data_IF_365834269425
#
_entry.id   IF_365834269425
#
_cell.length_a   1.000
_cell.length_b   1.000
_cell.length_c   1.000
_cell.angle_alpha   90.00
_cell.angle_beta   90.00
_cell.angle_gamma   90.00
#
_symmetry.space_group_name_H-M   'P 1'
#
loop_
_entity.id
_entity.type
_entity.pdbx_description
1 polymer ?
#
# COMPACT_ATOMS: atom_id res chain seq x y z
N UNK A 1 -4.95 -10.66 9.64
CA UNK A 1 -5.96 -10.14 8.16
C UNK A 1 -4.76 -10.47 7.31
N UNK A 2 -4.17 -9.89 6.70
CA UNK A 2 -3.07 -10.15 5.51
C UNK A 2 -2.49 -11.30 5.43
N UNK A 3 -1.88 -11.52 6.56
CA UNK A 3 -1.00 -13.05 6.32
C UNK A 3 -2.19 -14.70 7.38
N UNK A 4 -3.87 -13.61 7.53
CA UNK A 4 -4.40 -14.67 8.19
C UNK A 4 -4.56 -14.82 9.93
N UNK A 5 -3.45 -14.07 9.83
CA UNK A 5 -2.90 -14.44 11.58
C UNK A 5 -3.85 -13.69 12.85
N UNK A 6 -5.11 -12.51 11.83
CA UNK A 6 -5.42 -12.07 12.91
C UNK A 6 -6.79 -12.40 13.08
N UNK A 7 -7.38 -12.96 14.63
CA UNK A 7 -8.93 -14.17 14.55
C UNK A 7 -9.48 -12.85 15.41
N UNK A 8 -9.73 -11.51 16.09
CA UNK A 8 -10.22 -11.09 16.66
C UNK A 8 -11.30 -10.28 15.99
N UNK A 9 -12.45 -10.76 16.39
CA UNK A 9 -14.01 -10.45 15.62
C UNK A 9 -14.19 -9.07 15.83
N UNK A 10 -13.84 -8.21 16.50
CA UNK A 10 -13.82 -6.29 17.01
C UNK A 10 -12.49 -6.08 16.74
N UNK A 11 -11.31 -6.52 15.69
CA UNK A 11 -10.09 -5.82 15.55
C UNK A 11 -10.02 -4.15 15.53
N UNK A 12 -9.46 -3.72 16.11
CA UNK A 12 -9.64 -1.82 16.11
C UNK A 12 -9.30 -1.29 15.06
N UNK A 13 -8.26 -2.27 14.19
CA UNK A 13 -7.50 -2.06 13.21
C UNK A 13 -8.16 -2.40 11.52
N UNK A 14 -7.93 -1.37 10.32
CA UNK A 14 -8.60 -1.38 9.63
C UNK A 14 -8.63 -3.06 9.10
N UNK A 15 -9.59 -4.12 8.30
CA UNK A 15 -9.55 -5.32 7.57
C UNK A 15 -10.25 -4.79 6.38
N UNK A 16 -9.84 -4.00 5.81
CA UNK A 16 -10.14 -3.41 4.36
C UNK A 16 -8.40 -3.41 3.48
N UNK A 17 -8.97 -4.30 2.29
CA UNK A 17 -7.70 -4.69 1.33
C UNK A 17 -7.81 -3.63 0.22
N UNK A 18 -7.54 -2.87 0.45
CA UNK A 18 -7.65 -1.58 -0.55
C UNK A 18 -6.33 -0.98 -1.04
N UNK A 19 -5.71 -0.88 -2.47
CA UNK A 19 -4.53 0.32 -2.75
C UNK A 19 -4.30 1.43 -2.43
N UNK A 20 -5.28 1.98 -1.37
CA UNK A 20 -4.79 2.99 -0.28
C UNK A 20 -3.82 2.77 0.68
N UNK A 21 -4.01 1.71 1.66
CA UNK A 21 -3.87 0.82 2.57
C UNK A 21 -2.68 -0.14 2.30
N UNK A 22 -2.38 -0.33 1.55
CA UNK A 22 -1.51 -1.43 0.85
C UNK A 22 0.02 -0.79 1.04
N UNK A 23 0.82 -1.89 1.60
CA UNK A 23 2.31 -1.85 1.16
C UNK A 23 2.24 -2.02 -0.40
N UNK A 24 3.62 -1.36 -0.70
CA UNK A 24 4.23 -1.99 -1.89
C UNK A 24 4.56 -3.10 -2.41
N UNK A 25 4.48 -4.28 -3.42
CA UNK A 25 4.92 -5.56 -3.37
C UNK A 25 6.31 -5.44 -3.82
N UNK A 26 6.95 -5.99 -2.35
CA UNK A 26 8.54 -6.30 -2.41
C UNK A 26 8.72 -7.27 -3.86
N UNK A 27 7.95 -8.05 -3.74
CA UNK A 27 8.31 -9.33 -5.30
C UNK A 27 8.35 -8.45 -6.65
N UNK A 28 7.58 -7.38 -6.36
CA UNK A 28 7.01 -6.73 -8.04
C UNK A 28 8.30 -6.14 -8.11
N UNK A 29 8.88 -5.13 -6.90
CA UNK A 29 10.36 -4.13 -6.98
C UNK A 29 11.42 -5.20 -7.60
N UNK A 30 11.17 -6.32 -7.09
CA UNK A 30 12.30 -7.37 -7.36
C UNK A 30 12.21 -8.24 -8.52
N UNK A 31 10.84 -8.04 -9.43
CA UNK A 31 10.72 -8.11 -10.89
C UNK A 31 10.14 -9.79 -10.90
N UNK A 32 9.93 -10.49 -9.63
CA UNK A 32 9.77 -11.71 -9.59
C UNK A 32 8.02 -11.78 -8.89
N UNK A 33 7.23 -10.64 -9.14
CA UNK A 33 5.68 -11.23 -8.81
C UNK A 33 4.85 -11.70 -10.19
N UNK A 34 4.39 -12.75 -9.70
CA UNK A 34 3.39 -13.77 -11.09
C UNK A 34 1.91 -13.70 -10.37
N UNK A 35 1.41 -12.88 -9.80
CA UNK A 35 -0.20 -13.04 -8.86
C UNK A 35 -0.55 -12.01 -9.55
N UNK A 36 -1.53 -11.97 -10.78
CA UNK A 36 -2.83 -11.56 -11.28
C UNK A 36 -3.46 -10.15 -10.58
N UNK A 37 -3.75 -10.98 -9.29
CA UNK A 37 -4.09 -9.97 -8.55
C UNK A 37 -4.30 -9.83 -6.95
N UNK A 38 -2.69 -9.51 -7.28
CA UNK A 38 -1.83 -8.99 -5.93
C UNK A 38 -2.43 -7.77 -5.34
N UNK A 39 -2.51 -8.40 -4.14
CA UNK A 39 -2.70 -7.45 -2.75
C UNK A 39 -2.16 -6.64 -2.53
N UNK A 40 -0.98 -6.43 -2.97
CA UNK A 40 0.10 -5.16 -2.68
C UNK A 40 0.55 -4.29 -3.80
N UNK A 41 0.91 -3.54 -3.74
CA UNK A 41 0.90 -2.10 -4.92
C UNK A 41 2.07 -2.79 -5.80
N UNK A 42 1.69 -2.81 -7.00
CA UNK A 42 2.92 -3.26 -7.63
C UNK A 42 3.50 -1.38 -8.58
N UNK A 43 4.10 -0.51 -8.00
CA UNK A 43 4.41 1.14 -8.06
C UNK A 43 5.61 0.78 -7.75
N UNK A 44 6.78 1.40 -9.00
CA UNK A 44 8.23 1.44 -8.89
C UNK A 44 8.26 3.19 -8.46
N UNK A 45 8.77 3.40 -8.06
CA UNK A 45 8.81 4.88 -7.07
C UNK A 45 10.38 5.01 -7.46
N UNK A 46 10.84 6.02 -8.24
CA UNK A 46 12.46 6.49 -8.35
C UNK A 46 12.93 6.86 -6.82
N UNK A 47 14.20 6.38 -6.42
CA UNK A 47 14.41 7.00 -5.55
C UNK A 47 15.20 8.34 -5.26
N UNK A 48 14.67 8.86 -6.61
CA UNK A 48 14.95 10.37 -6.60
C UNK A 48 13.63 11.55 -6.66
N UNK A 49 12.70 10.39 -6.33
CA UNK A 49 10.90 10.82 -6.41
C UNK A 49 10.83 12.07 -5.12
N UNK A 50 10.79 13.05 -5.34
CA UNK A 50 10.13 14.10 -3.96
C UNK A 50 9.62 13.94 -3.59
N UNK A 51 9.71 14.07 -2.04
CA UNK A 51 8.30 13.28 -1.34
C UNK A 51 7.58 14.75 -1.71
N UNK A 52 6.01 14.51 -1.04
CA UNK A 52 4.93 14.83 -1.50
C UNK A 52 4.64 16.07 0.14
N UNK A 53 5.65 17.39 -0.32
CA UNK A 53 5.24 18.26 0.99
C UNK A 53 4.17 18.31 1.37
N UNK A 54 2.94 18.41 0.44
CA UNK A 54 1.67 19.03 0.93
C UNK A 54 0.94 17.28 1.94
N UNK A 55 1.55 16.21 1.72
CA UNK A 55 0.95 15.41 2.02
C UNK A 55 1.38 15.18 3.56
N UNK A 56 2.90 15.65 3.98
CA UNK A 56 3.26 15.38 4.83
C UNK A 56 3.00 16.69 5.84
N UNK A 57 2.32 17.78 5.37
CA UNK A 57 1.71 18.55 6.07
C UNK A 57 0.39 18.47 6.63
N UNK A 58 -0.07 17.11 6.42
CA UNK A 58 -1.49 16.75 6.27
C UNK A 58 -2.63 16.21 5.43
N UNK A 59 -2.48 16.87 3.97
CA UNK A 59 -3.52 16.71 3.26
C UNK A 59 -2.38 17.26 2.00
N UNK A 60 -2.98 16.02 0.33
CA UNK A 60 -2.64 16.52 -0.46
C UNK A 60 -3.93 16.52 -1.71
N UNK A 61 -4.64 17.16 -2.53
CA UNK A 61 -5.66 17.02 -3.03
C UNK A 61 -5.69 15.93 -4.16
N UNK A 62 -3.93 16.28 -4.42
CA UNK A 62 -3.61 14.79 -5.45
C UNK A 62 -3.59 13.91 -5.32
N UNK A 63 -3.72 13.01 -4.27
CA UNK A 63 -4.04 11.96 -3.55
C UNK A 63 -5.24 11.37 -3.64
N UNK A 64 -6.31 12.03 -3.60
CA UNK A 64 -7.56 11.97 -3.97
C UNK A 64 -8.38 11.49 -4.95
N UNK A 65 -7.46 11.78 -5.84
CA UNK A 65 -7.83 11.45 -7.02
C UNK A 65 -6.72 10.01 -7.92
#
# INVERSE_FOLDING_TARGET
FLQGKCHLDNCRLSHDVGPEKMPTCKYFLEGCCTRDNCQYLHVKVSANTPICVPFLRGYCAKGDQ
#
